data_IF_256069840411
#
_entry.id   IF_256069840411
#
_cell.length_a   1.000
_cell.length_b   1.000
_cell.length_c   1.000
_cell.angle_alpha   90.00
_cell.angle_beta   90.00
_cell.angle_gamma   90.00
#
_symmetry.space_group_name_H-M   'P 1'
#
loop_
_entity.id
_entity.type
_entity.pdbx_description
1 polymer ?
#
# COMPACT_ATOMS: atom_id res chain seq x y z
N UNK A 1 -0.83 -24.20 21.11
CA UNK A 1 -0.23 -22.98 20.09
C UNK A 1 -1.34 -21.95 19.71
N UNK A 2 -1.81 -21.27 20.28
CA UNK A 2 -2.95 -20.42 19.87
C UNK A 2 -2.43 -19.89 18.44
N UNK A 3 -3.11 -20.38 17.37
CA UNK A 3 -3.14 -19.91 15.87
C UNK A 3 -3.05 -18.19 15.97
N UNK A 4 -2.14 -17.28 15.27
CA UNK A 4 -2.39 -15.95 15.31
C UNK A 4 -3.65 -15.34 14.87
N UNK A 5 -4.28 -15.12 15.69
CA UNK A 5 -5.82 -14.64 15.57
C UNK A 5 -5.98 -13.57 14.59
N UNK A 6 -6.40 -13.84 13.11
CA UNK A 6 -6.49 -12.87 12.34
C UNK A 6 -8.01 -12.08 13.08
N UNK A 7 -7.05 -10.61 12.81
CA UNK A 7 -7.87 -9.89 13.47
C UNK A 7 -9.38 -10.00 12.76
N UNK A 8 -10.07 -9.80 11.94
CA UNK A 8 -10.96 -9.94 10.98
C UNK A 8 -11.15 -11.59 10.84
N UNK A 9 -12.30 -11.94 10.57
CA UNK A 9 -12.90 -13.23 10.25
C UNK A 9 -13.30 -13.53 8.59
N UNK A 10 -13.83 -12.17 8.04
CA UNK A 10 -14.24 -11.87 6.81
C UNK A 10 -12.72 -11.88 6.13
N UNK A 11 -12.83 -12.61 5.24
CA UNK A 11 -11.18 -12.71 4.17
C UNK A 11 -11.91 -12.36 2.96
N UNK A 12 -10.61 -11.43 2.35
CA UNK A 12 -11.42 -10.75 0.92
C UNK A 12 -9.82 -10.99 -0.13
N UNK A 13 -9.91 -11.33 -1.04
CA UNK A 13 -9.67 -11.67 -2.25
C UNK A 13 -8.92 -10.26 -3.56
N UNK A 14 -10.12 -9.24 -3.25
CA UNK A 14 -10.51 -8.08 -4.39
C UNK A 14 -10.69 -7.19 -3.79
N UNK A 15 -10.79 -6.10 -4.30
CA UNK A 15 -11.62 -4.89 -3.79
C UNK A 15 -13.07 -5.11 -3.89
N UNK A 16 -13.14 -4.52 -2.31
CA UNK A 16 -14.86 -4.58 -2.00
C UNK A 16 -14.98 -2.77 -1.60
N UNK A 17 -16.17 -2.86 -1.37
CA UNK A 17 -17.24 -1.03 -0.72
C UNK A 17 -16.30 -0.72 -0.34
N UNK A 18 -16.04 -0.93 0.96
CA UNK A 18 -15.48 -0.58 1.89
C UNK A 18 -13.67 0.38 1.42
N UNK A 19 -13.22 -0.30 0.85
CA UNK A 19 -11.75 0.33 0.00
C UNK A 19 -11.91 0.88 -1.51
N UNK A 20 -12.70 0.76 -1.76
CA UNK A 20 -13.26 1.28 -2.82
C UNK A 20 -12.30 2.36 -3.42
N UNK A 21 -11.44 2.68 -4.32
CA UNK A 21 -10.32 3.80 -4.46
C UNK A 21 -11.09 4.74 -4.67
N UNK A 22 -12.35 4.80 -5.52
CA UNK A 22 -13.42 6.23 -6.16
C UNK A 22 -14.70 6.06 -5.21
N UNK A 23 -14.46 5.45 -4.31
CA UNK A 23 -15.05 6.21 -3.02
C UNK A 23 -15.08 7.42 -2.13
N UNK A 24 -16.05 8.32 -2.72
CA UNK A 24 -16.00 9.51 -2.18
C UNK A 24 -15.44 9.76 -0.73
N UNK A 25 -16.09 8.95 0.46
CA UNK A 25 -15.65 8.53 1.21
C UNK A 25 -14.01 8.76 2.10
N UNK A 26 -13.03 8.56 0.65
CA UNK A 26 -11.79 8.10 1.07
C UNK A 26 -11.14 9.08 0.17
N UNK A 27 -11.45 10.07 0.05
CA UNK A 27 -10.96 10.94 -0.83
C UNK A 27 -9.56 11.89 0.46
N UNK A 28 -8.90 12.52 -0.20
CA UNK A 28 -7.56 12.31 0.47
C UNK A 28 -7.74 14.19 0.19
N UNK A 29 -8.52 15.15 0.32
CA UNK A 29 -8.31 16.25 0.35
C UNK A 29 -7.17 17.24 0.98
N UNK A 30 -6.52 17.83 0.37
CA UNK A 30 -5.25 18.34 1.10
C UNK A 30 -3.78 17.92 0.57
N UNK A 31 -3.89 16.59 1.19
CA UNK A 31 -3.39 15.96 1.06
C UNK A 31 -2.47 15.65 0.13
N UNK A 32 -0.78 15.47 0.71
CA UNK A 32 -0.05 14.71 -0.32
C UNK A 32 0.85 13.23 -0.11
N UNK A 33 0.38 12.49 -0.32
CA UNK A 33 0.41 11.32 -0.67
C UNK A 33 1.54 10.61 -1.37
N UNK A 34 2.91 9.81 -0.41
CA UNK A 34 3.65 9.73 -1.18
C UNK A 34 3.85 7.50 -1.21
N UNK A 35 3.96 7.28 -2.50
CA UNK A 35 4.01 5.90 -2.55
C UNK A 35 4.89 5.20 -3.53
N UNK A 36 5.36 3.61 -2.68
CA UNK A 36 6.71 3.09 -3.28
C UNK A 36 6.16 1.68 -4.08
N UNK A 37 6.47 1.56 -5.54
CA UNK A 37 6.68 0.44 -5.96
C UNK A 37 5.56 0.01 -7.61
N UNK A 38 5.33 1.52 -7.70
CA UNK A 38 4.95 1.72 -8.73
C UNK A 38 3.65 1.24 -9.95
N UNK A 39 3.18 0.20 -9.10
CA UNK A 39 1.85 -0.70 -8.77
C UNK A 39 0.49 0.05 -7.84
N UNK A 40 -0.07 1.02 -8.28
CA UNK A 40 -1.36 1.59 -7.58
C UNK A 40 -2.40 2.21 -7.85
N UNK A 41 -3.46 1.46 -7.19
CA UNK A 41 -4.91 1.43 -7.48
C UNK A 41 -4.47 3.10 -6.76
N UNK A 42 -5.40 4.21 -6.67
CA UNK A 42 -5.21 5.57 -6.08
C UNK A 42 -6.46 6.32 -5.76
N UNK A 43 -6.64 6.70 -4.60
CA UNK A 43 -7.46 7.47 -3.91
C UNK A 43 -7.59 9.02 -4.70
N UNK A 44 -8.09 9.32 -4.64
CA UNK A 44 -8.07 11.20 -5.07
C UNK A 44 -7.45 11.76 -3.88
N UNK A 45 -6.47 12.87 -4.67
CA UNK A 45 -5.63 13.75 -3.30
C UNK A 45 -5.59 15.01 -4.13
N UNK A 46 -5.06 16.05 -3.29
CA UNK A 46 -4.38 17.12 -3.78
C UNK A 46 -2.82 16.95 -4.49
N UNK A 47 -2.09 15.61 -3.87
CA UNK A 47 -0.94 15.68 -4.40
C UNK A 47 -0.22 13.93 -4.45
N UNK A 48 -0.23 13.73 -5.02
CA UNK A 48 0.51 12.05 -5.26
C UNK A 48 2.32 11.82 -5.51
N UNK A 49 2.60 11.05 -5.22
CA UNK A 49 4.36 11.50 -5.22
C UNK A 49 4.46 9.55 -5.65
N UNK A 50 5.22 9.47 -6.67
CA UNK A 50 5.31 7.86 -7.11
C UNK A 50 6.45 7.40 -7.25
N UNK A 51 7.33 6.40 -6.28
CA UNK A 51 8.85 6.32 -6.36
C UNK A 51 9.04 4.68 -6.51
N UNK A 52 9.45 4.89 -7.72
CA UNK A 52 10.02 3.56 -8.19
C UNK A 52 10.99 3.19 -8.91
N UNK A 53 12.12 2.02 -8.97
CA UNK A 53 13.42 2.09 -10.02
C UNK A 53 13.35 2.44 -11.33
N UNK A 54 11.79 1.92 -11.72
CA UNK A 54 12.19 2.57 -13.61
C UNK A 54 11.10 3.43 -13.52
N UNK A 55 11.72 4.92 -14.67
CA UNK A 55 11.22 5.91 -15.20
C UNK A 55 10.36 5.77 -16.33
N UNK A 56 10.55 4.89 -16.92
CA UNK A 56 8.80 4.30 -18.22
C UNK A 56 8.04 4.44 -18.06
N UNK A 57 8.46 3.53 -16.81
CA UNK A 57 6.71 2.45 -16.34
C UNK A 57 6.61 3.71 -15.48
N UNK A 58 6.66 4.50 -14.84
CA UNK A 58 6.08 5.24 -14.34
C UNK A 58 5.60 6.78 -14.65
N UNK A 59 6.20 7.13 -15.77
CA UNK A 59 5.38 8.17 -16.77
C UNK A 59 4.40 7.81 -17.00
N UNK A 60 4.65 6.52 -17.79
CA UNK A 60 3.37 5.54 -18.59
C UNK A 60 1.88 5.62 -17.72
N UNK A 61 2.20 5.46 -16.38
CA UNK A 61 1.09 5.14 -15.26
C UNK A 61 0.51 6.98 -14.79
N UNK A 62 1.32 7.41 -14.53
CA UNK A 62 0.99 8.58 -14.93
C UNK A 62 0.43 9.51 -15.44
N UNK A 63 0.56 9.50 -16.90
CA UNK A 63 -0.43 10.02 -17.79
C UNK A 63 -1.44 9.14 -17.94
N UNK A 64 -1.77 8.19 -17.74
CA UNK A 64 -3.42 7.33 -17.21
C UNK A 64 -4.03 7.61 -15.96
N UNK A 65 -3.28 7.93 -14.87
CA UNK A 65 -3.56 8.56 -13.86
C UNK A 65 -4.15 10.44 -13.82
N UNK A 66 -3.30 11.34 -14.38
CA UNK A 66 -3.98 12.38 -15.31
C UNK A 66 -5.03 12.43 -15.51
N UNK A 67 -4.93 11.55 -16.17
CA UNK A 67 -6.29 11.60 -17.32
C UNK A 67 -7.46 10.68 -16.39
N UNK A 68 -7.44 10.05 -15.14
CA UNK A 68 -8.78 9.81 -14.27
C UNK A 68 -8.62 11.08 -13.49
N UNK A 69 -7.55 11.27 -12.35
CA UNK A 69 -7.73 12.31 -12.02
C UNK A 69 -7.28 13.72 -12.20
N UNK A 70 -8.03 14.58 -12.75
CA UNK A 70 -8.12 16.12 -13.32
C UNK A 70 -7.76 16.78 -12.70
N UNK A 71 -7.60 16.48 -10.92
CA UNK A 71 -7.32 17.92 -10.13
C UNK A 71 -6.16 17.28 -9.38
N UNK A 72 -5.77 16.39 -9.51
CA UNK A 72 -4.31 15.15 -8.24
C UNK A 72 -2.88 15.97 -9.33
N UNK A 73 -2.30 16.49 -8.10
CA UNK A 73 -0.93 16.61 -9.23
C UNK A 73 -0.15 15.78 -8.70
N UNK A 74 0.94 15.09 -9.92
CA UNK A 74 1.32 13.79 -10.00
C UNK A 74 3.28 14.22 -9.86
N UNK A 75 3.67 13.37 -8.99
CA UNK A 75 5.44 13.69 -9.19
C UNK A 75 5.58 12.03 -9.32
N UNK A 76 6.45 11.75 -9.84
CA UNK A 76 7.48 10.73 -10.21
C UNK A 76 8.70 11.18 -9.67
N UNK A 77 9.32 9.86 -8.86
CA UNK A 77 10.52 9.65 -8.39
C UNK A 77 11.28 8.72 -9.05
N UNK A 78 12.35 8.25 -9.65
CA UNK A 78 13.78 7.59 -9.41
C UNK A 78 13.62 7.16 -8.13
N UNK A 79 13.53 5.38 -7.56
CA UNK A 79 13.90 5.53 -6.23
C UNK A 79 14.08 4.07 -6.17
N UNK A 80 15.14 3.27 -5.37
CA UNK A 80 15.19 2.17 -4.91
C UNK A 80 14.91 2.05 -3.27
N UNK A 81 13.89 2.07 -2.88
CA UNK A 81 13.85 1.62 -1.32
C UNK A 81 14.67 0.66 -0.61
N UNK A 82 15.30 -0.32 -1.51
CA UNK A 82 16.33 -0.80 -0.95
C UNK A 82 17.38 -0.37 -0.37
N UNK A 83 17.66 1.21 -0.81
CA UNK A 83 19.20 1.93 -1.05
C UNK A 83 18.93 3.02 0.36
N UNK A 84 19.57 3.03 1.25
CA UNK A 84 19.35 4.48 2.27
C UNK A 84 19.73 5.94 1.77
N UNK A 85 20.70 5.63 0.35
CA UNK A 85 21.52 6.84 -0.13
C UNK A 85 20.02 7.10 -1.12
N UNK A 86 19.55 6.33 -1.83
CA UNK A 86 17.81 6.44 -2.28
C UNK A 86 17.24 7.48 -1.41
N UNK A 87 16.62 6.63 -0.80
CA UNK A 87 15.99 6.77 0.42
C UNK A 87 16.61 8.61 0.82
N UNK A 88 17.53 8.53 1.48
CA UNK A 88 17.93 9.91 1.70
C UNK A 88 17.95 11.33 0.55
N UNK A 89 18.46 11.12 -0.71
CA UNK A 89 18.20 11.69 -1.79
C UNK A 89 16.32 12.05 -2.54
N UNK A 90 15.23 11.17 -1.92
CA UNK A 90 14.13 11.48 -2.20
C UNK A 90 13.85 12.59 -0.89
N UNK A 91 13.76 12.08 0.08
CA UNK A 91 13.73 12.91 1.03
C UNK A 91 14.25 14.43 1.12
N UNK A 92 15.66 14.36 0.72
CA UNK A 92 16.53 15.88 0.32
C UNK A 92 15.80 16.43 -0.73
N UNK A 93 14.94 15.89 -1.75
CA UNK A 93 14.40 16.40 -2.52
C UNK A 93 13.17 16.88 -2.26
N UNK A 94 12.47 16.35 -1.55
CA UNK A 94 10.85 16.56 -0.95
C UNK A 94 10.90 17.81 0.19
N UNK A 95 12.29 18.18 0.49
CA UNK A 95 12.25 19.07 1.67
C UNK A 95 12.55 20.14 0.62
N UNK A 96 13.80 20.23 0.02
CA UNK A 96 14.14 21.02 -0.87
C UNK A 96 13.00 21.50 -1.94
N UNK A 97 11.81 21.21 -2.01
CA UNK A 97 10.54 21.40 -2.72
C UNK A 97 9.44 22.14 -1.93
N UNK A 98 9.58 21.93 -0.39
CA UNK A 98 9.07 22.30 1.03
C UNK A 98 7.84 21.56 0.38
N UNK A 99 7.71 20.18 0.24
CA UNK A 99 6.87 18.83 0.59
C UNK A 99 6.70 18.20 1.51
N UNK A 100 5.66 18.52 2.16
CA UNK A 100 4.95 18.10 3.46
C UNK A 100 4.50 16.46 3.28
N UNK A 101 4.45 15.33 3.12
CA UNK A 101 4.25 13.96 3.40
C UNK A 101 3.12 13.53 4.35
N UNK A 102 2.06 13.98 4.18
CA UNK A 102 0.96 13.22 5.11
C UNK A 102 0.61 11.98 4.87
N UNK A 103 0.77 11.14 4.31
CA UNK A 103 0.81 9.65 3.97
C UNK A 103 1.92 8.90 3.33
N UNK A 104 2.29 8.46 4.16
CA UNK A 104 3.50 7.22 3.62
C UNK A 104 2.72 5.50 2.94
N UNK A 105 2.82 5.29 1.76
CA UNK A 105 2.31 3.96 1.69
C UNK A 105 3.45 3.68 0.99
N UNK A 106 3.73 1.83 1.83
CA UNK A 106 4.67 1.48 1.74
C UNK A 106 4.40 0.13 1.25
N UNK A 107 4.54 0.30 -0.46
CA UNK A 107 3.75 -0.77 -1.07
C UNK A 107 4.69 -1.80 -1.74
N UNK A 108 5.89 -1.50 -1.81
CA UNK A 108 7.01 -1.78 -2.54
C UNK A 108 7.63 -3.27 -1.77
N UNK A 109 7.34 -4.27 -2.31
CA UNK A 109 7.22 -5.43 -1.88
C UNK A 109 8.71 -5.76 -2.60
N UNK A 110 9.73 -6.33 -1.29
CA UNK A 110 10.94 -6.82 -2.08
C UNK A 110 10.70 -8.68 -1.93
N UNK A 111 10.48 -9.16 -3.05
CA UNK A 111 10.86 -10.41 -2.99
C UNK A 111 12.55 -11.27 -3.22
N UNK A 112 12.51 -11.32 -1.86
CA UNK A 112 14.19 -11.82 -1.57
C UNK A 112 14.49 -13.27 -2.12
N UNK A 113 15.76 -13.55 -2.90
CA UNK A 113 15.84 -14.93 -3.49
C UNK A 113 15.41 -16.21 -2.82
N UNK A 114 14.53 -16.79 -3.18
CA UNK A 114 14.34 -18.30 -3.71
C UNK A 114 13.14 -18.36 -4.20
N UNK A 115 12.71 -18.86 -5.50
CA UNK A 115 13.21 -19.68 -6.54
C UNK A 115 13.92 -18.90 -7.75
N UNK A 116 14.65 -19.16 -8.26
CA UNK A 116 15.33 -18.82 -9.56
C UNK A 116 14.29 -19.86 -10.82
N UNK A 117 13.61 -18.78 -11.71
CA UNK A 117 13.13 -18.93 -12.66
C UNK A 117 13.83 -19.81 -13.88
N UNK A 118 13.41 -20.84 -13.87
CA UNK A 118 13.72 -22.19 -14.79
C UNK A 118 12.85 -22.37 -16.18
N UNK A 119 12.97 -23.03 -17.09
CA UNK A 119 12.32 -24.19 -17.95
C UNK A 119 11.36 -25.34 -16.91
N UNK A 120 12.36 -25.60 -16.31
CA UNK A 120 12.38 -26.77 -14.94
C UNK A 120 11.08 -26.19 -13.90
N UNK A 121 11.57 -24.76 -13.70
CA UNK A 121 10.95 -23.98 -12.12
C UNK A 121 9.38 -23.95 -12.96
N UNK A 122 9.00 -23.41 -13.95
CA UNK A 122 7.91 -23.27 -14.63
C UNK A 122 7.27 -24.44 -14.84
N UNK A 123 8.22 -25.23 -15.44
CA UNK A 123 7.23 -26.81 -15.51
C UNK A 123 6.42 -27.18 -14.23
N UNK A 124 7.22 -27.18 -13.12
CA UNK A 124 6.58 -27.74 -11.73
C UNK A 124 5.39 -27.15 -11.04
N UNK A 125 5.41 -25.56 -10.83
CA UNK A 125 4.52 -25.05 -10.44
C UNK A 125 3.52 -24.14 -11.38
N UNK A 126 2.16 -25.30 -11.87
CA UNK A 126 1.51 -24.78 -12.89
C UNK A 126 0.44 -23.44 -11.88
N UNK A 127 0.23 -22.59 -12.79
CA UNK A 127 -0.99 -21.71 -12.56
C UNK A 127 -1.98 -21.38 -11.55
N UNK A 128 -2.43 -23.40 -11.45
CA UNK A 128 -3.77 -23.42 -10.78
C UNK A 128 -2.76 -23.88 -8.82
N UNK A 129 -1.75 -23.69 -9.13
CA UNK A 129 -1.03 -24.46 -7.91
C UNK A 129 -1.13 -23.66 -6.35
N UNK A 130 -2.21 -22.41 -6.70
CA UNK A 130 -1.91 -21.23 -5.55
C UNK A 130 -3.59 -20.36 -5.86
N UNK A 131 -3.42 -20.07 -4.48
CA UNK A 131 -5.22 -19.43 -4.82
C UNK A 131 -4.43 -17.80 -4.75
N UNK A 132 -4.48 -16.84 -5.79
CA UNK A 132 -3.77 -15.62 -6.01
C UNK A 132 -4.63 -14.73 -5.41
N UNK A 133 -4.04 -13.78 -4.87
CA UNK A 133 -4.93 -12.22 -4.52
C UNK A 133 -4.81 -11.59 -5.37
N UNK A 134 -6.32 -10.31 -5.91
CA UNK A 134 -5.92 -9.51 -6.99
C UNK A 134 -4.86 -8.08 -6.27
N UNK A 135 -3.83 -7.66 -7.15
CA UNK A 135 -3.20 -6.81 -7.25
C UNK A 135 -3.42 -5.33 -6.72
N UNK A 136 -4.86 -5.23 -7.27
CA UNK A 136 -6.24 -4.55 -6.53
C UNK A 136 -6.33 -4.57 -5.01
N UNK A 137 -6.22 -5.43 -4.42
CA UNK A 137 -6.59 -5.49 -2.78
C UNK A 137 -5.49 -4.87 -1.98
N UNK A 138 -4.34 -5.21 -1.87
CA UNK A 138 -3.86 -4.38 -1.40
C UNK A 138 -3.28 -3.01 -1.64
N UNK A 139 -3.38 -2.43 -2.64
CA UNK A 139 -3.23 -1.16 -3.29
C UNK A 139 -4.67 -0.28 -2.49
N UNK A 140 -5.74 -1.03 -2.87
CA UNK A 140 -7.45 -0.22 -2.54
C UNK A 140 -7.73 -0.85 -0.95
N UNK A 141 -6.49 -1.03 -0.29
CA UNK A 141 -6.63 -1.30 1.29
C UNK A 141 -5.64 -0.04 1.61
N UNK A 142 -4.92 0.20 0.65
CA UNK A 142 -3.89 1.50 1.38
C UNK A 142 -4.33 3.09 1.02
N UNK A 143 -4.98 2.14 0.17
CA UNK A 143 -5.77 3.52 -0.02
C UNK A 143 -6.87 4.42 0.52
N UNK A 144 -7.71 2.88 1.54
CA UNK A 144 -8.66 3.13 2.98
C UNK A 144 -7.52 3.33 3.98
N UNK A 145 -6.58 3.09 4.34
CA UNK A 145 -5.78 3.18 5.30
C UNK A 145 -5.11 4.59 5.17
N UNK A 146 -5.34 4.87 4.23
CA UNK A 146 -4.52 6.60 3.90
C UNK A 146 -5.54 7.47 4.74
N UNK A 147 -6.66 6.72 4.82
CA UNK A 147 -8.32 8.00 5.40
C UNK A 147 -7.78 8.19 6.82
N UNK A 148 -8.51 9.33 6.79
CA UNK A 148 -8.88 9.35 8.41
C UNK A 148 -8.98 8.96 9.19
N UNK A 149 -10.60 7.58 8.93
CA UNK A 149 -10.79 6.58 9.59
C UNK A 149 -9.69 5.52 9.84
N UNK A 150 -8.87 5.43 9.39
CA UNK A 150 -7.70 4.88 9.10
C UNK A 150 -6.40 4.99 10.57
N UNK A 151 -6.80 5.75 11.13
CA UNK A 151 -5.86 6.71 12.10
C UNK A 151 -5.03 5.93 13.06
N UNK A 152 -6.26 4.85 13.69
CA UNK A 152 -5.52 3.86 14.69
C UNK A 152 -4.36 2.88 14.42
N UNK A 153 -4.60 2.77 12.98
CA UNK A 153 -3.15 1.97 12.35
C UNK A 153 -2.15 2.54 11.86
N UNK A 154 -2.23 3.97 11.84
CA UNK A 154 -0.68 4.82 11.62
C UNK A 154 0.36 4.20 12.61
N UNK A 155 1.64 4.07 11.64
CA UNK A 155 2.85 3.45 12.14
C UNK A 155 2.71 2.12 12.88
N UNK A 156 1.78 1.18 11.76
CA UNK A 156 1.64 -0.55 12.68
C UNK A 156 1.44 -0.70 11.16
N UNK A 157 1.98 -2.49 11.13
CA UNK A 157 2.09 -3.23 10.26
C UNK A 157 0.35 -3.79 10.06
N UNK A 158 0.08 -3.95 8.91
CA UNK A 158 -1.62 -4.16 8.40
C UNK A 158 -1.78 -5.31 7.09
N UNK A 159 -2.54 -5.75 7.37
CA UNK A 159 -2.63 -6.98 6.74
C UNK A 159 -4.04 -6.40 5.76
N UNK A 160 -3.99 -6.64 4.32
CA UNK A 160 -4.80 -5.75 3.22
C UNK A 160 -6.08 -7.26 3.08
N UNK A 161 -6.10 -7.99 3.04
CA UNK A 161 -7.39 -8.88 3.70
C UNK A 161 -7.90 -9.02 5.09
N UNK A 162 -7.52 -7.97 6.45
CA UNK A 162 -8.77 -7.72 7.09
C UNK A 162 -9.81 -6.61 6.35
N UNK A 163 -11.20 -7.44 6.98
CA UNK A 163 -11.98 -6.77 6.50
C UNK A 163 -12.44 -5.38 7.33
N UNK A 164 -12.66 -4.11 7.07
CA UNK A 164 -12.20 -2.96 7.24
C UNK A 164 -13.87 -2.26 7.65
N UNK A 165 -14.98 -3.17 7.28
CA UNK A 165 -16.00 -2.94 8.19
C UNK A 165 -16.35 -3.86 9.88
N UNK A 166 -15.40 -4.98 10.07
CA UNK A 166 -15.38 -5.52 10.92
C UNK A 166 -14.47 -4.57 12.23
N UNK A 167 -13.17 -4.27 10.75
CA UNK A 167 -12.27 -3.33 11.97
C UNK A 167 -12.77 -2.20 12.54
N UNK A 168 -14.07 -1.30 12.02
CA UNK A 168 -15.03 -0.56 12.09
C UNK A 168 -15.74 -0.54 13.80
N UNK A 169 -16.38 -1.93 13.56
CA UNK A 169 -17.75 -2.22 14.11
C UNK A 169 -17.38 -3.24 15.31
N UNK A 170 -15.71 -4.07 15.74
CA UNK A 170 -16.03 -5.18 16.44
C UNK A 170 -15.14 -3.77 17.39
N UNK A 171 -16.01 -3.63 18.93
CA UNK A 171 -15.11 -3.29 19.77
C UNK A 171 -14.01 -4.09 20.78
N UNK A 172 -13.68 -5.48 20.31
CA UNK A 172 -12.72 -5.57 21.01
C UNK A 172 -11.36 -5.64 19.84
N UNK A 173 -11.92 -5.55 18.51
CA UNK A 173 -10.52 -5.44 17.88
C UNK A 173 -10.35 -3.71 17.81
N UNK A 174 -10.84 -2.88 18.06
CA UNK A 174 -10.62 -1.84 18.29
C UNK A 174 -9.90 -1.96 20.10
N UNK A 175 -10.14 -1.78 20.98
CA UNK A 175 -9.07 -2.62 22.06
C UNK A 175 -7.93 -2.96 21.82
N UNK A 176 -7.99 -4.36 20.84
CA UNK A 176 -6.80 -5.09 20.66
C UNK A 176 -5.68 -4.15 20.10
N UNK A 177 -6.40 -3.26 19.10
CA UNK A 177 -5.26 -1.82 18.09
C UNK A 177 -4.92 -0.70 18.91
N UNK A 178 -5.71 -0.85 20.55
CA UNK A 178 -5.08 -0.27 21.31
C UNK A 178 -3.68 -0.71 22.40
N UNK A 179 -3.31 -1.93 22.49
CA UNK A 179 -2.73 -2.36 23.16
C UNK A 179 -0.93 -2.49 22.09
N UNK A 180 0.14 -2.39 23.04
CA UNK A 180 1.73 -2.30 21.82
C UNK A 180 1.52 -3.36 20.83
N UNK A 181 1.96 -2.56 19.91
CA UNK A 181 2.27 -3.47 18.39
C UNK A 181 2.75 -4.92 18.67
N UNK A 182 2.06 -5.65 17.67
CA UNK A 182 2.60 -7.05 17.49
C UNK A 182 3.84 -7.09 16.21
N UNK A 183 4.42 -7.78 16.38
CA UNK A 183 5.71 -8.55 15.87
C UNK A 183 5.34 -10.08 15.60
N UNK A 184 5.40 -10.68 14.94
CA UNK A 184 6.67 -11.12 13.83
C UNK A 184 6.39 -11.76 12.66
N UNK A 185 6.43 -12.43 11.28
CA UNK A 185 6.70 -13.07 10.40
C UNK A 185 6.34 -12.46 9.01
N UNK A 186 6.79 -13.53 7.92
CA UNK A 186 7.16 -12.48 6.43
C UNK A 186 6.09 -13.17 5.30
N UNK A 187 6.30 -11.67 4.98
CA UNK A 187 5.84 -11.42 3.51
C UNK A 187 4.52 -11.06 3.13
N UNK A 188 3.89 -9.84 2.82
CA UNK A 188 2.94 -8.88 2.37
C UNK A 188 2.82 -8.63 4.44
N UNK A 189 3.13 -7.27 4.35
CA UNK A 189 3.14 -6.28 5.60
C UNK A 189 3.18 -5.01 4.71
N UNK A 190 1.80 -4.14 5.28
CA UNK A 190 2.24 -2.44 4.19
C UNK A 190 2.27 -1.63 6.01
N UNK A 191 3.15 -0.94 6.04
CA UNK A 191 3.35 -0.08 7.02
C UNK A 191 2.99 1.53 7.04
N UNK A 192 2.31 1.81 7.75
CA UNK A 192 2.13 3.66 7.42
C UNK A 192 2.40 4.78 8.46
N UNK A 193 2.93 5.96 7.53
CA UNK A 193 3.20 6.49 8.53
C UNK A 193 2.89 8.40 8.04
N UNK A 194 2.05 8.98 9.10
CA UNK A 194 1.95 10.34 9.20
C UNK A 194 2.68 11.21 9.70
#
# INVERSE_FOLDING_TARGET
MSSPVALTTTYHTDTYPAISPTSPALTQFGETILITGGAAELASASRIIIVGRRDASLEESVVKLRNEFKTTEFITRQGDIGSDDSITFLWEFLHSQNIFVHVLVLNAAYVSERILYSEGAAKLFGKSGFKWDSFALPADFSVWAASPEAYRLHGRYVWPHWDVNELRADSDIQKQLQGKGVHESRSRRIAYFR
#
